data_IF_761371085057
#
_entry.id   IF_761371085057
#
_cell.length_a   1.000
_cell.length_b   1.000
_cell.length_c   1.000
_cell.angle_alpha   90.00
_cell.angle_beta   90.00
_cell.angle_gamma   90.00
#
_symmetry.space_group_name_H-M   'P 1'
#
loop_
_entity.id
_entity.type
_entity.pdbx_description
1 polymer ?
#
# COMPACT_ATOMS: atom_id res chain seq x y z
N UNK A 1 -18.69 22.29 -3.02
CA UNK A 1 -17.45 22.55 -3.13
C UNK A 1 -16.68 20.57 -3.34
N UNK A 2 -16.52 20.59 -4.37
CA UNK A 2 -16.11 18.99 -4.69
C UNK A 2 -14.36 19.11 -4.13
N UNK A 3 -14.30 18.19 -3.23
CA UNK A 3 -13.36 18.14 -2.82
C UNK A 3 -12.61 17.03 -3.79
N UNK A 4 -11.89 17.97 -5.23
CA UNK A 4 -10.65 17.39 -5.51
C UNK A 4 -9.39 17.27 -5.05
N UNK A 5 -9.14 15.72 -4.65
CA UNK A 5 -8.33 15.01 -4.19
C UNK A 5 -7.22 14.72 -5.41
N UNK A 6 -6.73 15.51 -5.81
CA UNK A 6 -5.91 15.29 -6.95
C UNK A 6 -4.96 14.28 -5.97
N UNK A 7 -4.90 12.97 -6.58
CA UNK A 7 -4.00 11.92 -5.97
C UNK A 7 -2.61 11.85 -6.11
N UNK A 8 -1.62 12.69 -5.58
CA UNK A 8 -0.51 12.96 -6.07
C UNK A 8 0.22 11.32 -6.48
N UNK A 9 0.50 11.07 -7.71
CA UNK A 9 1.19 9.60 -7.47
C UNK A 9 2.61 9.88 -7.16
N UNK A 10 3.16 10.20 -6.08
CA UNK A 10 4.26 10.09 -5.37
C UNK A 10 5.00 8.66 -5.88
N UNK A 11 5.49 8.32 -6.21
CA UNK A 11 6.60 7.54 -7.31
C UNK A 11 6.84 6.98 -5.94
N UNK A 12 6.44 5.51 -5.52
CA UNK A 12 6.41 4.18 -4.48
C UNK A 12 8.04 3.98 -4.91
N UNK A 13 8.50 4.27 -5.77
CA UNK A 13 10.44 4.04 -5.80
C UNK A 13 11.23 4.58 -4.51
N UNK A 14 10.61 4.96 -3.90
CA UNK A 14 11.82 5.18 -2.53
C UNK A 14 11.55 3.86 -2.01
N UNK A 15 12.70 3.24 -1.94
CA UNK A 15 13.22 1.73 -1.84
C UNK A 15 12.97 1.57 -0.62
N UNK A 16 12.08 1.54 0.33
CA UNK A 16 11.39 1.14 1.82
C UNK A 16 12.36 0.37 2.70
N UNK A 17 12.71 1.06 3.31
CA UNK A 17 13.84 0.47 4.24
C UNK A 17 13.41 -1.02 5.03
N UNK A 18 13.91 -1.40 5.66
CA UNK A 18 13.35 -2.49 6.71
C UNK A 18 13.25 -2.37 7.55
N UNK A 19 12.75 -0.99 8.04
CA UNK A 19 11.98 0.00 9.10
C UNK A 19 10.39 -0.30 8.94
N UNK A 20 9.72 -0.28 10.27
CA UNK A 20 8.03 -0.40 9.86
C UNK A 20 7.73 1.11 9.26
N UNK A 21 7.25 0.64 8.51
CA UNK A 21 6.26 1.90 7.36
C UNK A 21 5.74 2.76 8.74
N UNK A 22 5.66 4.00 7.89
CA UNK A 22 4.61 5.06 9.14
C UNK A 22 3.35 5.31 8.45
N UNK A 23 2.52 3.80 8.55
CA UNK A 23 1.08 3.50 8.01
C UNK A 23 0.44 2.88 8.27
N UNK A 24 -0.47 2.95 8.78
CA UNK A 24 -1.49 1.86 9.50
C UNK A 24 -2.05 0.75 8.87
N UNK A 25 -2.62 -0.31 9.23
CA UNK A 25 -3.28 -1.55 8.49
C UNK A 25 -4.04 -0.79 8.08
N UNK A 26 -5.08 -0.29 8.14
CA UNK A 26 -6.16 0.59 7.51
C UNK A 26 -5.57 1.05 5.98
N UNK A 27 -4.77 1.71 6.40
CA UNK A 27 -4.05 2.78 5.32
C UNK A 27 -3.60 1.77 4.85
N UNK A 28 -2.48 0.71 4.71
CA UNK A 28 -1.95 -0.21 3.85
C UNK A 28 -2.90 -1.03 2.97
N UNK A 29 -4.06 -1.76 3.81
CA UNK A 29 -4.90 -2.05 3.14
C UNK A 29 -5.66 -0.98 1.95
N UNK A 30 -6.48 -0.06 2.14
CA UNK A 30 -7.09 0.76 1.29
C UNK A 30 -5.66 0.84 -0.21
N UNK A 31 -4.76 1.27 0.69
CA UNK A 31 -4.09 1.32 -1.13
C UNK A 31 -3.57 0.20 -1.67
N UNK A 32 -3.58 -0.91 -1.36
CA UNK A 32 -3.70 -2.07 -1.71
C UNK A 32 -5.24 -2.30 -2.71
N UNK A 33 -5.83 -2.40 -2.34
CA UNK A 33 -7.58 -1.75 -2.75
C UNK A 33 -7.68 -1.13 -3.54
N UNK A 34 -7.11 0.42 -3.54
CA UNK A 34 -7.12 1.42 -4.39
C UNK A 34 -5.70 1.35 -5.53
N UNK A 35 -5.21 0.49 -5.42
CA UNK A 35 -3.99 0.58 -6.59
C UNK A 35 -4.45 -1.17 -7.49
N UNK A 36 -5.32 -1.85 -7.35
CA UNK A 36 -5.95 -2.68 -7.61
C UNK A 36 -7.07 -2.44 -8.84
N UNK A 37 -6.67 -3.20 -10.23
CA UNK A 37 -7.32 -2.96 -11.30
C UNK A 37 -8.98 -2.88 -11.15
N UNK A 38 -9.31 -3.92 -10.49
CA UNK A 38 -10.60 -4.46 -9.72
C UNK A 38 -11.48 -3.65 -8.92
N UNK A 39 -10.51 -2.82 -7.71
CA UNK A 39 -11.02 -2.26 -6.59
C UNK A 39 -11.18 -3.53 -5.24
N UNK A 40 -10.72 -4.97 -5.45
CA UNK A 40 -11.01 -5.65 -4.94
C UNK A 40 -9.61 -6.59 -4.70
N UNK A 41 -9.22 -7.47 -3.59
CA UNK A 41 -8.13 -8.05 -3.23
C UNK A 41 -8.50 -9.16 -2.63
N UNK A 42 -7.81 -10.23 -2.33
CA UNK A 42 -7.59 -11.38 -1.68
C UNK A 42 -7.13 -10.71 -0.45
N UNK A 43 -7.20 -11.69 0.85
CA UNK A 43 -6.32 -11.49 1.90
C UNK A 43 -4.68 -11.89 1.56
N UNK A 44 -4.49 -12.68 0.62
CA UNK A 44 -3.31 -13.35 0.08
C UNK A 44 -2.57 -12.11 -0.21
N UNK A 45 -3.69 -11.30 -1.68
CA UNK A 45 -2.80 -10.69 -2.49
C UNK A 45 -2.56 -9.15 -1.79
N UNK A 46 -3.23 -9.00 -0.67
CA UNK A 46 -2.87 -7.74 0.25
C UNK A 46 -1.59 -7.93 0.99
N UNK A 47 -1.67 -9.39 1.11
CA UNK A 47 0.33 -9.43 2.38
C UNK A 47 0.87 -9.49 0.94
N UNK A 48 1.32 -10.08 -0.49
CA UNK A 48 1.41 -9.77 -1.02
C UNK A 48 2.05 -8.42 -1.30
N UNK A 49 1.21 -8.20 -2.03
CA UNK A 49 1.26 -6.61 -2.10
C UNK A 49 1.88 -5.57 -1.26
N UNK A 50 1.65 -5.92 0.37
CA UNK A 50 2.32 -5.01 1.55
C UNK A 50 3.71 -5.36 1.36
N UNK A 51 4.24 -6.87 1.61
CA UNK A 51 5.37 -7.62 1.05
C UNK A 51 6.12 -6.88 0.30
N UNK A 52 6.00 -7.21 -0.75
CA UNK A 52 6.34 -6.18 -1.99
C UNK A 52 6.96 -4.88 -2.20
N UNK A 53 5.96 -4.27 -1.34
CA UNK A 53 6.72 -2.65 -1.17
C UNK A 53 7.54 -2.64 0.20
N UNK A 54 7.36 -3.45 0.86
CA UNK A 54 7.59 -3.01 2.73
C UNK A 54 8.51 -4.54 3.05
N UNK A 55 9.59 -4.12 2.62
CA UNK A 55 10.31 -5.78 3.39
C UNK A 55 10.44 -6.20 4.74
N UNK A 56 10.22 -4.94 5.42
CA UNK A 56 10.05 -4.90 7.02
C UNK A 56 8.63 -6.80 7.65
N UNK A 57 7.45 -6.40 6.54
CA UNK A 57 6.83 -7.69 6.91
C UNK A 57 7.24 -9.21 6.13
N UNK A 58 8.63 -9.20 5.40
CA UNK A 58 8.33 -10.72 4.27
C UNK A 58 9.38 -11.63 5.75
N UNK A 59 9.53 -11.11 6.65
CA UNK A 59 10.03 -11.71 8.03
C UNK A 59 8.98 -12.65 9.13
N UNK A 60 7.66 -12.19 9.04
CA UNK A 60 6.93 -12.85 9.65
C UNK A 60 6.56 -14.64 9.46
#
# INVERSE_FOLDING_TARGET
AGLSRARDPKTYRRSYTHAKPPYSYISLITMAIQQSPNKMLTLSEIYQWIMDLFPFYRQN
#
